data_IF_124806884166
#
_entry.id   IF_124806884166
#
_cell.length_a   1.000
_cell.length_b   1.000
_cell.length_c   1.000
_cell.angle_alpha   90.00
_cell.angle_beta   90.00
_cell.angle_gamma   90.00
#
_symmetry.space_group_name_H-M   'P 1'
#
loop_
_entity.id
_entity.type
_entity.pdbx_description
1 polymer ?
#
# COMPACT_ATOMS: atom_id res chain seq x y z
N UNK A 1 -5.48 4.92 5.28
CA UNK A 1 -4.84 4.42 5.74
C UNK A 1 -3.18 4.90 5.40
N UNK A 2 -2.82 5.21 4.87
CA UNK A 2 -1.34 5.90 4.23
C UNK A 2 -0.80 7.05 4.92
N UNK A 3 -1.64 7.42 5.92
CA UNK A 3 -1.39 8.85 6.32
C UNK A 3 0.03 9.64 6.68
N UNK A 4 0.73 8.00 7.73
CA UNK A 4 1.91 8.30 8.53
C UNK A 4 2.93 8.10 7.33
N UNK A 5 2.72 7.55 6.09
CA UNK A 5 3.67 7.38 5.06
C UNK A 5 3.32 8.78 4.06
N UNK A 6 3.19 9.80 4.59
CA UNK A 6 2.66 10.81 4.07
C UNK A 6 1.48 10.98 2.55
N UNK A 7 0.76 10.15 2.66
CA UNK A 7 -0.21 9.67 1.57
C UNK A 7 -1.74 9.63 2.13
N UNK A 8 -1.99 10.72 1.72
CA UNK A 8 -3.31 11.53 1.89
C UNK A 8 -4.67 10.58 1.13
N UNK A 9 -5.91 10.88 1.23
CA UNK A 9 -6.82 9.98 0.53
C UNK A 9 -7.31 10.64 -0.72
N UNK A 10 -6.85 12.72 -0.78
CA UNK A 10 -7.29 12.80 -2.16
C UNK A 10 -5.68 12.92 -3.07
N UNK A 11 -4.20 12.20 -2.19
CA UNK A 11 -3.21 12.39 -3.37
C UNK A 11 -3.53 11.36 -4.81
N UNK A 12 -3.08 11.85 -5.73
CA UNK A 12 -2.67 11.20 -6.62
C UNK A 12 -1.98 10.29 -6.86
N UNK A 13 -1.33 9.09 -7.11
CA UNK A 13 -0.17 8.34 -6.67
C UNK A 13 0.23 7.77 -8.14
N UNK A 14 1.42 7.37 -8.40
CA UNK A 14 1.83 7.11 -9.81
C UNK A 14 2.53 6.06 -9.38
N UNK A 15 1.77 4.88 -10.31
CA UNK A 15 2.50 3.16 -9.91
C UNK A 15 2.87 2.45 -11.20
N UNK A 16 3.95 1.44 -10.76
CA UNK A 16 4.69 1.56 -11.73
C UNK A 16 4.36 -0.41 -11.65
N UNK A 17 3.37 -0.98 -12.99
CA UNK A 17 3.29 -1.89 -13.07
C UNK A 17 4.19 -2.92 -13.13
N UNK A 18 5.38 -3.19 -13.31
CA UNK A 18 6.57 -3.65 -14.06
C UNK A 18 7.15 -4.04 -12.55
N UNK A 19 7.27 -2.99 -11.80
CA UNK A 19 8.09 -3.15 -10.49
C UNK A 19 7.76 -4.24 -9.85
N UNK A 20 9.06 -5.35 -9.53
CA UNK A 20 9.20 -6.13 -8.36
C UNK A 20 8.78 -5.89 -6.94
N UNK A 21 7.98 -6.06 -6.28
CA UNK A 21 7.06 -5.72 -4.69
C UNK A 21 8.88 -6.15 -3.69
N UNK A 22 9.12 -5.14 -3.33
CA UNK A 22 10.32 -5.73 -1.95
C UNK A 22 10.02 -5.19 -0.77
N UNK A 23 10.20 -5.53 0.78
CA UNK A 23 10.07 -5.04 1.22
C UNK A 23 10.02 -3.59 1.68
N UNK A 24 9.30 -2.76 2.28
CA UNK A 24 9.41 -1.93 3.19
C UNK A 24 8.67 -0.60 1.45
N UNK A 25 8.45 -1.07 0.51
CA UNK A 25 7.96 -0.72 -0.51
C UNK A 25 6.39 -0.47 -0.73
N UNK A 26 5.59 0.61 -0.77
CA UNK A 26 4.56 0.88 -0.68
C UNK A 26 3.65 0.62 -2.17
N UNK A 27 2.85 -0.21 -1.87
CA UNK A 27 1.79 -1.14 -3.37
C UNK A 27 0.56 -0.87 -3.12
N UNK A 28 0.01 -1.17 -4.55
CA UNK A 28 -1.70 -1.12 -4.43
C UNK A 28 -1.61 -2.67 -4.76
N UNK A 29 -2.77 -3.12 -3.66
CA UNK A 29 -2.73 -4.43 -3.82
C UNK A 29 -4.72 -4.58 -3.85
N UNK A 30 -5.29 -5.69 -4.50
CA UNK A 30 -6.31 -6.17 -4.34
C UNK A 30 -6.50 -7.19 -3.74
N UNK A 31 -7.45 -6.76 -2.71
CA UNK A 31 -7.96 -7.54 -1.76
C UNK A 31 -9.64 -7.48 -1.56
N UNK A 32 -10.25 -8.93 -1.22
CA UNK A 32 -11.59 -9.10 -1.45
C UNK A 32 -12.60 -8.15 -2.59
N UNK A 33 -11.80 -8.03 -3.60
CA UNK A 33 -12.12 -7.76 -4.95
C UNK A 33 -11.93 -5.73 -4.63
N UNK A 34 -11.29 -5.37 -4.42
CA UNK A 34 -11.40 -4.08 -3.76
C UNK A 34 -9.62 -3.47 -4.06
N UNK A 35 -9.18 -2.26 -4.72
CA UNK A 35 -7.83 -1.78 -4.52
C UNK A 35 -7.73 -1.08 -2.87
N UNK A 36 -6.50 -1.44 -2.76
CA UNK A 36 -5.80 -1.01 -1.32
C UNK A 36 -4.48 -0.09 -1.68
N UNK A 37 -4.22 0.42 -0.57
CA UNK A 37 -2.85 0.98 -0.68
C UNK A 37 -2.17 0.88 0.49
N UNK A 38 -1.30 0.52 0.66
CA UNK A 38 -0.10 -0.84 1.81
C UNK A 38 1.22 -0.73 1.45
N UNK A 39 1.94 -0.44 2.65
CA UNK A 39 3.01 -1.07 2.80
C UNK A 39 3.10 -2.40 2.75
N UNK A 40 4.17 -3.26 2.01
CA UNK A 40 4.57 -4.21 1.98
C UNK A 40 5.45 -4.79 2.86
N UNK A 41 5.84 -5.53 4.09
CA UNK A 41 6.46 -5.86 5.09
C UNK A 41 6.74 -7.48 5.33
N UNK A 42 8.08 -7.83 5.03
CA UNK A 42 8.47 -8.97 5.52
C UNK A 42 8.35 -8.89 7.17
N UNK A 43 7.31 -9.95 7.51
CA UNK A 43 7.18 -10.36 8.90
C UNK A 43 7.30 -11.93 9.36
N UNK A 44 8.22 -12.24 10.19
CA UNK A 44 8.32 -13.99 10.31
C UNK A 44 8.44 -14.50 9.05
N UNK A 45 8.93 -14.32 8.24
CA UNK A 45 9.79 -14.87 6.43
C UNK A 45 8.05 -14.67 5.39
N UNK A 46 6.92 -14.13 6.51
CA UNK A 46 5.65 -14.00 5.21
C UNK A 46 5.82 -12.54 4.84
N UNK A 47 5.19 -12.23 3.52
CA UNK A 47 4.91 -11.01 3.37
C UNK A 47 3.53 -10.58 3.82
N UNK A 48 3.35 -9.01 4.21
CA UNK A 48 2.47 -8.44 5.48
C UNK A 48 2.14 -7.06 4.52
N UNK A 49 0.69 -6.78 4.66
CA UNK A 49 0.51 -5.62 3.69
C UNK A 49 0.14 -4.79 5.05
N UNK A 50 0.53 -3.86 5.38
CA UNK A 50 0.31 -2.75 6.61
C UNK A 50 -0.29 -1.43 6.65
N UNK A 51 -1.07 -1.02 6.83
CA UNK A 51 -1.80 0.43 7.17
C UNK A 51 -0.58 1.02 7.75
N UNK A 52 -0.38 2.41 7.09
CA UNK A 52 0.86 3.76 8.12
C UNK A 52 -0.62 4.39 8.41
N UNK A 53 -0.98 4.41 9.70
CA UNK A 53 -1.93 5.56 9.85
C UNK A 53 -2.01 4.98 11.89
N UNK A 54 -1.15 5.58 12.40
CA UNK A 54 -1.51 5.71 13.78
C UNK A 54 -2.44 5.87 14.53
N UNK A 55 -2.90 6.88 13.94
CA UNK A 55 -4.25 7.37 14.55
C UNK A 55 -5.79 6.21 14.30
N UNK A 56 -5.49 5.08 13.42
CA UNK A 56 -6.64 3.90 13.28
C UNK A 56 -5.36 3.07 13.18
N UNK A 57 -6.79 2.10 13.80
CA UNK A 57 -6.00 0.29 13.44
C UNK A 57 -6.35 -0.10 12.35
N UNK A 58 -5.85 -0.91 11.20
CA UNK A 58 -6.07 -1.09 10.34
C UNK A 58 -5.21 -3.18 10.39
N UNK A 59 -6.31 -4.04 9.92
CA UNK A 59 -5.67 -4.69 10.39
C UNK A 59 -4.56 -5.45 9.35
N UNK A 60 -3.49 -6.36 9.59
CA UNK A 60 -2.81 -6.34 8.76
C UNK A 60 -3.14 -7.71 7.92
N UNK A 61 -3.07 -7.41 6.86
CA UNK A 61 -3.44 -8.71 5.61
C UNK A 61 -2.43 -9.58 5.21
N UNK A 62 -2.15 -10.46 5.35
CA UNK A 62 -1.37 -11.74 4.59
C UNK A 62 -1.24 -11.37 3.30
N UNK A 63 -0.16 -11.24 2.77
CA UNK A 63 0.10 -11.57 1.15
C UNK A 63 0.30 -12.72 0.59
N UNK A 64 -0.91 -13.54 0.50
CA UNK A 64 -0.85 -15.10 0.37
C UNK A 64 -1.04 -15.08 -1.18
N UNK A 65 -1.74 -15.89 -1.69
CA UNK A 65 -2.59 -16.38 -3.39
C UNK A 65 -3.49 -15.50 -3.16
N UNK A 66 -4.39 -15.45 -2.28
CA UNK A 66 -5.37 -14.63 -2.31
C UNK A 66 -5.67 -12.96 -2.17
N UNK A 67 -4.52 -12.51 -2.10
CA UNK A 67 -3.94 -10.93 -2.66
C UNK A 67 -3.04 -11.03 -3.50
N UNK A 68 -3.50 -9.82 -4.64
CA UNK A 68 -2.85 -9.41 -5.96
C UNK A 68 -1.77 -8.58 -5.62
N UNK A 69 -0.10 -8.16 -5.50
CA UNK A 69 -0.13 -6.81 -5.60
C UNK A 69 0.21 -6.39 -6.95
N UNK A 70 -0.42 -5.28 -7.11
CA UNK A 70 -1.04 -4.85 -8.80
C UNK A 70 -0.04 -3.66 -9.05
N UNK A 71 0.52 -3.40 -8.31
CA UNK A 71 2.08 -2.06 -8.35
C UNK A 71 2.34 -1.39 -7.45
N UNK A 72 3.71 -1.05 -7.53
CA UNK A 72 4.77 -0.62 -6.45
C UNK A 72 4.39 0.57 -6.67
N UNK A 73 3.80 1.67 -5.81
CA UNK A 73 3.60 3.22 -5.45
C UNK A 73 4.79 3.80 -5.90
N UNK A 74 5.65 4.96 -6.73
CA UNK A 74 6.40 5.48 -7.13
C UNK A 74 6.38 6.69 -6.42
N UNK A 75 5.66 7.31 -6.70
CA UNK A 75 5.05 9.20 -6.34
C UNK A 75 4.20 8.90 -5.73
N UNK A 76 3.42 10.20 -4.89
CA UNK A 76 2.73 10.83 -4.54
C UNK A 76 2.13 12.03 -4.58
N UNK A 77 1.33 13.03 -5.07
CA UNK A 77 1.26 14.09 -5.83
C UNK A 77 0.03 14.73 -5.10
N UNK A 78 0.13 15.56 -4.44
CA UNK A 78 -0.67 16.34 -3.53
C UNK A 78 -1.39 17.43 -4.24
N UNK A 79 -3.00 17.20 -5.09
CA UNK A 79 -3.50 18.10 -5.06
C UNK A 79 -4.05 19.22 -4.17
N UNK A 80 -3.40 20.33 -4.04
CA UNK A 80 -3.72 21.83 -3.17
C UNK A 80 -4.64 22.47 -3.05
N UNK A 81 -5.41 22.20 -4.80
CA UNK A 81 -6.96 22.83 -4.89
C UNK A 81 -8.12 22.14 -4.48
N UNK A 82 -7.98 21.20 -4.42
CA UNK A 82 -9.27 20.11 -3.65
C UNK A 82 -9.49 19.51 -2.82
#
# INVERSE_FOLDING_TARGET
SMIDAGINDDDVVVVDRDATPVSGRIVIAVVDGGFVIRQLVWRDGKPVLEARNARMRYDAVIADESVEVWGVVRASVRNLQG
#
